data_IF_924132866247
#
_entry.id   IF_924132866247
#
_cell.length_a   1.000
_cell.length_b   1.000
_cell.length_c   1.000
_cell.angle_alpha   90.00
_cell.angle_beta   90.00
_cell.angle_gamma   90.00
#
_symmetry.space_group_name_H-M   'P 1'
#
loop_
_entity.id
_entity.type
_entity.pdbx_description
1 polymer ?
#
# COMPACT_ATOMS: atom_id res chain seq x y z
N UNK A 1 -19.44 19.16 -11.42
CA UNK A 1 -17.97 19.85 -11.05
C UNK A 1 -17.32 18.88 -9.74
N UNK A 2 -17.84 18.09 -8.55
CA UNK A 2 -17.42 17.45 -7.47
C UNK A 2 -15.87 16.57 -7.95
N UNK A 3 -16.27 16.11 -9.23
CA UNK A 3 -15.08 14.95 -9.46
C UNK A 3 -13.44 15.64 -9.99
N UNK A 4 -13.82 16.32 -10.71
CA UNK A 4 -12.71 17.00 -10.72
C UNK A 4 -11.69 17.56 -9.62
N UNK A 5 -12.69 18.47 -8.98
CA UNK A 5 -12.59 19.29 -7.83
C UNK A 5 -11.38 18.07 -6.86
N UNK A 6 -12.31 17.06 -6.60
CA UNK A 6 -11.90 15.75 -5.73
C UNK A 6 -10.46 15.31 -5.85
N UNK A 7 -10.44 15.64 -7.45
CA UNK A 7 -8.87 14.85 -8.10
C UNK A 7 -7.89 16.24 -8.00
N UNK A 8 -7.92 17.15 -7.79
CA UNK A 8 -7.27 18.35 -7.42
C UNK A 8 -6.97 18.21 -6.14
N UNK A 9 -8.05 18.15 -5.17
CA UNK A 9 -7.89 17.76 -4.14
C UNK A 9 -6.59 15.91 -3.50
N UNK A 10 -7.49 15.34 -4.16
CA UNK A 10 -6.24 14.08 -3.94
C UNK A 10 -4.63 14.75 -4.35
N UNK A 11 -4.24 15.39 -5.43
CA UNK A 11 -3.21 15.49 -6.49
C UNK A 11 -2.50 16.27 -4.79
N UNK A 12 -3.07 16.79 -4.08
CA UNK A 12 -2.11 17.85 -3.38
C UNK A 12 -1.72 17.05 -2.29
N UNK A 13 -2.89 16.06 -1.45
CA UNK A 13 -2.45 15.14 -0.66
C UNK A 13 -1.90 13.95 -0.57
N UNK A 14 -1.44 13.92 -1.96
CA UNK A 14 -0.42 12.74 -2.41
C UNK A 14 1.22 13.25 -1.82
N UNK A 15 1.89 11.53 -1.26
CA UNK A 15 2.97 11.82 -0.80
C UNK A 15 4.03 12.18 -2.44
N UNK A 16 5.38 13.03 -2.20
CA UNK A 16 5.69 14.04 -2.85
C UNK A 16 5.83 12.63 -4.05
N UNK A 17 6.59 11.65 -3.43
CA UNK A 17 7.07 10.31 -4.30
C UNK A 17 6.01 10.05 -5.34
N UNK A 18 4.89 9.84 -4.85
CA UNK A 18 3.90 9.39 -5.53
C UNK A 18 3.28 10.73 -6.71
N UNK A 19 3.27 12.06 -6.31
CA UNK A 19 3.15 12.72 -7.13
C UNK A 19 3.67 13.08 -8.06
N UNK A 20 5.19 12.84 -7.79
CA UNK A 20 6.04 13.23 -8.99
C UNK A 20 5.65 12.13 -9.79
N UNK A 21 5.42 10.83 -9.52
CA UNK A 21 5.23 9.93 -11.15
C UNK A 21 3.75 10.39 -11.78
N UNK A 22 3.50 11.02 -11.35
CA UNK A 22 1.89 11.60 -11.77
C UNK A 22 2.21 12.94 -13.05
N UNK A 23 1.64 11.86 -14.25
CA UNK A 23 2.10 13.72 -15.62
C UNK A 23 0.74 14.36 -15.12
N UNK A 24 1.42 15.67 -15.04
CA UNK A 24 0.43 16.87 -15.36
C UNK A 24 1.05 17.64 -16.16
N UNK A 25 0.55 17.60 -17.34
CA UNK A 25 1.00 18.57 -18.64
C UNK A 25 0.86 20.22 -18.33
N UNK A 26 -0.05 20.56 -17.93
CA UNK A 26 -0.25 21.78 -17.59
C UNK A 26 0.56 22.42 -16.83
N UNK A 27 1.56 23.43 -16.91
CA UNK A 27 2.49 23.67 -15.99
C UNK A 27 1.96 24.64 -15.20
N UNK A 28 0.79 25.43 -15.09
CA UNK A 28 0.03 26.65 -13.96
C UNK A 28 -0.47 25.60 -13.63
N UNK A 29 -1.35 24.47 -13.79
CA UNK A 29 -1.58 23.17 -12.70
C UNK A 29 -0.95 22.70 -11.82
N UNK A 30 0.21 22.11 -12.42
CA UNK A 30 1.52 21.57 -11.83
C UNK A 30 2.00 22.89 -10.31
N UNK A 31 2.42 23.94 -10.88
CA UNK A 31 2.56 25.08 -10.07
C UNK A 31 1.48 25.58 -9.10
N UNK A 32 0.20 25.20 -9.31
CA UNK A 32 -0.96 25.16 -8.30
C UNK A 32 -0.80 24.46 -7.51
N UNK A 33 -0.40 22.92 -7.85
CA UNK A 33 -0.90 21.83 -6.86
C UNK A 33 0.54 21.64 -5.84
N UNK A 34 1.69 22.07 -6.95
CA UNK A 34 3.18 22.26 -5.81
C UNK A 34 3.06 23.74 -4.41
N UNK A 35 2.61 24.63 -4.84
CA UNK A 35 1.65 25.91 -4.07
C UNK A 35 0.70 25.32 -3.21
N UNK A 36 -0.01 25.15 -3.56
CA UNK A 36 -1.16 24.23 -2.57
C UNK A 36 -0.78 23.69 -1.54
N UNK A 37 0.62 22.39 -1.45
CA UNK A 37 1.50 21.56 -0.68
C UNK A 37 1.97 22.47 0.15
N UNK A 38 2.40 23.41 0.01
CA UNK A 38 3.17 24.85 0.88
C UNK A 38 2.44 25.63 1.97
N UNK A 39 1.33 25.73 1.64
CA UNK A 39 -0.37 26.59 1.96
C UNK A 39 -0.48 25.78 3.42
N UNK A 40 -0.23 26.60 4.50
CA UNK A 40 -0.33 25.87 5.92
C UNK A 40 -1.64 26.52 6.14
N UNK A 41 -2.08 27.40 5.97
CA UNK A 41 -3.09 28.25 6.25
C UNK A 41 -4.59 27.78 5.69
N UNK A 42 -5.49 26.88 6.65
CA UNK A 42 -6.71 26.59 5.78
C UNK A 42 -7.59 27.78 4.38
N UNK A 43 -7.79 28.92 4.91
CA UNK A 43 -8.08 29.28 4.02
C UNK A 43 -7.73 30.00 3.02
N UNK A 44 -6.01 29.50 2.73
CA UNK A 44 -5.49 30.22 1.69
C UNK A 44 -5.46 28.74 1.04
N UNK A 45 -5.35 27.39 2.08
CA UNK A 45 -5.49 26.20 1.25
C UNK A 45 -6.71 26.13 0.27
N UNK A 46 -8.06 26.13 0.76
CA UNK A 46 -9.20 26.37 0.12
C UNK A 46 -9.79 26.73 -1.24
N UNK A 47 -8.79 28.12 -1.04
CA UNK A 47 -8.46 29.23 -2.13
C UNK A 47 -8.00 28.26 -3.41
N UNK A 48 -7.11 27.90 -2.74
CA UNK A 48 -6.28 27.29 -3.72
C UNK A 48 -6.69 26.00 -4.49
N UNK A 49 -7.34 25.17 -4.23
CA UNK A 49 -7.90 24.00 -4.15
C UNK A 49 -9.34 24.47 -5.41
N UNK A 50 -9.95 25.52 -4.89
CA UNK A 50 -10.84 26.12 -6.11
C UNK A 50 -10.28 26.59 -7.27
N UNK A 51 -9.20 27.28 -6.81
CA UNK A 51 -8.18 27.61 -8.04
C UNK A 51 -8.03 26.11 -9.08
N UNK A 52 -6.87 25.37 -8.76
CA UNK A 52 -6.62 24.18 -9.42
C UNK A 52 -8.23 23.84 -9.67
N UNK A 53 -9.43 23.49 -9.16
CA UNK A 53 -10.03 22.68 -9.72
C UNK A 53 -10.69 23.74 -10.83
N UNK A 54 -10.84 24.66 -11.32
CA UNK A 54 -11.05 25.92 -12.21
C UNK A 54 -10.01 25.12 -13.25
N UNK A 55 -9.07 25.27 -12.90
CA UNK A 55 -7.59 24.70 -14.12
C UNK A 55 -8.42 23.75 -14.63
N UNK A 56 -8.16 22.41 -13.61
CA UNK A 56 -8.80 21.21 -13.87
C UNK A 56 -9.67 21.02 -15.06
N UNK A 57 -10.60 22.06 -15.29
CA UNK A 57 -11.89 22.22 -16.59
C UNK A 57 -11.56 22.87 -17.66
N UNK A 58 -10.06 23.18 -17.91
CA UNK A 58 -9.51 24.05 -18.93
C UNK A 58 -8.20 22.98 -19.88
N UNK A 59 -7.62 21.77 -19.14
CA UNK A 59 -6.81 21.05 -19.09
C UNK A 59 -7.10 19.63 -19.58
N UNK A 60 -6.34 19.11 -20.65
CA UNK A 60 -6.14 17.15 -19.99
C UNK A 60 -6.02 16.42 -19.02
N UNK A 61 -7.01 15.97 -18.30
CA UNK A 61 -6.75 15.33 -17.56
C UNK A 61 -6.40 14.06 -17.56
N UNK A 62 -6.39 13.63 -18.76
CA UNK A 62 -6.21 12.04 -19.04
C UNK A 62 -4.88 11.53 -18.53
N UNK A 63 -3.66 12.16 -18.72
CA UNK A 63 -2.45 11.72 -18.31
C UNK A 63 -2.87 11.76 -16.69
N UNK A 64 -3.42 12.76 -15.86
CA UNK A 64 -3.45 12.84 -14.65
C UNK A 64 -4.31 11.53 -14.41
N UNK A 65 -5.70 11.39 -14.51
CA UNK A 65 -6.63 10.18 -14.59
C UNK A 65 -6.10 8.63 -14.43
N UNK A 66 -4.86 8.93 -15.22
CA UNK A 66 -4.34 7.22 -15.85
C UNK A 66 -3.32 7.00 -14.47
N UNK A 67 -2.19 7.94 -14.69
CA UNK A 67 -1.23 8.41 -13.25
C UNK A 67 -1.84 8.04 -12.23
N UNK A 68 -3.17 8.24 -11.61
CA UNK A 68 -4.04 8.07 -10.11
C UNK A 68 -4.74 6.61 -9.89
N UNK A 69 -5.25 6.17 -11.33
CA UNK A 69 -5.64 4.81 -11.54
C UNK A 69 -4.31 3.89 -11.41
N UNK A 70 -3.31 4.12 -12.20
CA UNK A 70 -1.98 3.10 -12.05
C UNK A 70 -1.54 3.47 -10.70
N UNK A 71 -1.38 4.48 -9.46
CA UNK A 71 -1.58 4.11 -8.16
C UNK A 71 -2.45 3.54 -7.30
N UNK A 72 -3.52 3.85 -7.43
CA UNK A 72 -4.52 3.28 -7.20
C UNK A 72 -4.12 1.32 -7.00
N UNK A 73 -4.44 1.24 -8.60
CA UNK A 73 -3.80 -0.48 -8.74
C UNK A 73 -3.03 -1.00 -8.03
N UNK A 74 -1.30 -0.52 -7.98
CA UNK A 74 -0.18 -0.88 -6.94
C UNK A 74 -0.80 -0.73 -5.43
N UNK A 75 -1.67 0.19 -5.13
CA UNK A 75 -1.93 0.10 -3.80
C UNK A 75 -3.40 -0.93 -3.43
N UNK A 76 -4.06 -0.87 -4.22
CA UNK A 76 -5.01 -2.24 -4.10
C UNK A 76 -4.18 -3.58 -4.10
N UNK A 77 -3.21 -4.00 -5.27
CA UNK A 77 -1.89 -5.20 -4.77
C UNK A 77 -1.64 -5.32 -3.97
N UNK A 78 -0.87 -4.42 -3.42
CA UNK A 78 -0.35 -4.30 -1.81
C UNK A 78 -0.84 -4.30 -1.10
N UNK A 79 -2.03 -3.96 -0.84
CA UNK A 79 -3.12 -4.25 0.12
C UNK A 79 -3.42 -5.72 0.25
N UNK A 80 -4.02 -6.63 -0.88
CA UNK A 80 -4.49 -7.72 -1.10
C UNK A 80 -3.23 -8.79 -0.90
N UNK A 81 -1.81 -8.38 -0.90
CA UNK A 81 -0.59 -8.82 -1.00
C UNK A 81 -0.87 -9.43 0.55
N UNK A 82 -0.57 -7.92 1.17
CA UNK A 82 -0.43 -7.83 3.11
C UNK A 82 -1.91 -8.55 3.36
N UNK A 83 -2.98 -8.76 3.01
CA UNK A 83 -3.97 -9.47 3.86
C UNK A 83 -3.53 -10.87 3.35
N UNK A 84 -3.56 -11.22 2.07
CA UNK A 84 -2.85 -12.21 1.99
C UNK A 84 -1.81 -12.99 3.32
N UNK A 85 -0.92 -12.50 3.30
CA UNK A 85 0.16 -12.68 3.90
C UNK A 85 0.07 -12.87 5.72
N UNK A 86 -1.10 -11.76 6.35
CA UNK A 86 -2.09 -11.46 7.19
C UNK A 86 -2.59 -13.47 7.53
N UNK A 87 -3.50 -13.70 6.80
CA UNK A 87 -4.34 -14.73 6.63
C UNK A 87 -3.00 -15.86 6.57
N UNK A 88 -2.10 -15.99 5.98
CA UNK A 88 -1.29 -16.87 5.97
C UNK A 88 -0.81 -17.66 7.44
N UNK A 89 -0.15 -15.83 8.28
CA UNK A 89 0.23 -15.94 9.26
C UNK A 89 -0.78 -16.39 10.33
N UNK A 90 -1.71 -16.26 10.33
CA UNK A 90 -3.15 -16.49 11.51
C UNK A 90 -3.62 -17.99 11.05
N UNK A 91 -3.44 -18.28 9.96
CA UNK A 91 -3.54 -19.74 9.98
C UNK A 91 -2.24 -20.55 10.30
N UNK A 92 -1.36 -19.97 10.51
CA UNK A 92 -0.04 -20.88 10.99
C UNK A 92 0.17 -20.64 12.43
N UNK A 93 -0.90 -19.67 13.11
CA UNK A 93 -0.58 -19.48 14.18
C UNK A 93 -2.14 -20.36 15.18
N UNK A 94 -3.03 -20.73 14.22
CA UNK A 94 -4.60 -21.29 14.64
C UNK A 94 -4.45 -22.60 14.28
N UNK A 95 -4.40 -23.02 13.26
CA UNK A 95 -4.18 -24.40 12.55
C UNK A 95 -2.50 -25.05 12.54
N UNK A 96 -2.11 -24.32 12.57
CA UNK A 96 -0.50 -25.15 13.08
C UNK A 96 0.42 -25.68 11.76
N UNK A 97 0.31 -27.08 11.95
CA UNK A 97 0.93 -27.89 11.01
C UNK A 97 -0.29 -27.91 9.39
N UNK A 98 -1.70 -28.04 9.88
CA UNK A 98 -2.32 -28.15 9.35
C UNK A 98 -2.41 -27.15 7.85
N UNK A 99 -1.80 -26.25 8.03
CA UNK A 99 -2.17 -25.00 7.26
C UNK A 99 -0.95 -25.53 6.42
N UNK A 100 0.32 -26.06 6.67
CA UNK A 100 1.68 -25.97 5.63
C UNK A 100 1.20 -26.19 4.49
N UNK A 101 0.30 -27.28 3.91
CA UNK A 101 0.31 -27.18 2.41
C UNK A 101 -0.23 -26.25 1.92
N UNK A 102 -1.38 -25.40 2.21
CA UNK A 102 -1.93 -24.01 1.45
C UNK A 102 -0.47 -23.15 1.34
N UNK A 103 0.24 -23.10 2.61
CA UNK A 103 1.37 -21.94 3.03
C UNK A 103 2.67 -22.44 1.50
N UNK A 104 2.09 -23.90 1.35
CA UNK A 104 3.62 -24.28 0.36
C UNK A 104 3.09 -24.14 -1.15
N UNK A 105 1.60 -23.87 -1.30
CA UNK A 105 1.20 -23.77 -2.56
C UNK A 105 0.98 -22.48 -2.95
N UNK A 106 1.48 -21.78 -2.19
CA UNK A 106 1.40 -20.20 -2.04
C UNK A 106 3.04 -19.85 -2.58
N UNK A 107 3.92 -20.21 -1.79
CA UNK A 107 5.16 -19.80 -1.63
C UNK A 107 5.80 -21.45 -1.30
N UNK A 108 6.12 -22.10 -2.95
CA UNK A 108 6.55 -23.35 -2.53
C UNK A 108 8.32 -23.36 -1.79
N UNK A 109 8.94 -22.40 -2.20
CA UNK A 109 10.52 -22.19 -1.99
C UNK A 109 10.57 -21.60 -0.17
N UNK A 110 9.39 -21.72 0.56
CA UNK A 110 8.97 -22.11 2.38
C UNK A 110 10.17 -22.92 2.38
N UNK A 111 10.84 -22.68 3.80
CA UNK A 111 11.61 -23.60 4.41
C UNK A 111 10.17 -24.63 5.64
N UNK A 112 10.08 -25.39 5.23
CA UNK A 112 8.80 -25.92 6.02
C UNK A 112 9.28 -26.11 7.18
N UNK A 113 10.43 -26.46 7.92
CA UNK A 113 11.22 -27.22 8.61
C UNK A 113 11.34 -26.04 9.67
N UNK A 114 11.59 -25.07 9.14
CA UNK A 114 11.46 -23.34 10.28
C UNK A 114 10.52 -23.08 10.23
N UNK A 115 9.04 -23.61 9.20
CA UNK A 115 7.61 -23.01 9.69
C UNK A 115 7.36 -24.17 11.18
N UNK A 116 7.51 -25.52 10.86
CA UNK A 116 7.03 -26.19 11.25
C UNK A 116 7.78 -25.74 12.92
N UNK A 117 9.06 -25.46 12.87
CA UNK A 117 9.70 -25.30 14.21
C UNK A 117 8.97 -24.06 15.12
N UNK A 118 8.64 -22.98 14.26
CA UNK A 118 7.75 -21.93 14.68
C UNK A 118 6.28 -22.28 15.32
N UNK A 119 5.81 -22.98 14.42
CA UNK A 119 4.87 -23.35 15.29
C UNK A 119 4.92 -24.17 16.34
N UNK A 120 5.35 -25.03 16.99
CA UNK A 120 5.84 -25.74 17.77
C UNK A 120 6.27 -24.93 18.64
N UNK A 121 7.47 -23.60 18.82
CA UNK A 121 7.80 -23.17 19.71
C UNK A 121 6.57 -21.79 20.08
N UNK A 122 5.60 -21.80 19.41
CA UNK A 122 4.27 -20.64 19.65
C UNK A 122 3.86 -20.54 21.12
N UNK A 123 3.44 -22.02 21.32
CA UNK A 123 2.33 -22.01 22.82
C UNK A 123 3.65 -21.72 23.86
N UNK A 124 4.68 -21.80 23.51
CA UNK A 124 6.06 -21.64 24.87
C UNK A 124 6.08 -19.70 25.19
N UNK A 125 5.75 -19.34 23.41
CA UNK A 125 5.90 -17.90 23.29
C UNK A 125 5.08 -17.73 24.19
N UNK A 126 3.67 -17.86 23.65
CA UNK A 126 2.82 -17.12 24.31
C UNK A 126 2.58 -17.21 25.91
N UNK A 127 2.75 -18.70 26.60
CA UNK A 127 2.81 -18.53 27.83
C UNK A 127 3.98 -17.38 28.37
N UNK A 128 4.88 -16.95 27.46
CA UNK A 128 6.07 -15.92 27.78
C UNK A 128 5.63 -14.43 27.77
N UNK A 129 4.14 -14.50 26.95
CA UNK A 129 3.92 -13.20 26.50
C UNK A 129 4.75 -12.68 24.85
N UNK A 130 5.22 -13.48 24.66
CA UNK A 130 5.78 -12.77 23.56
C UNK A 130 5.45 -13.05 22.17
N UNK A 131 3.87 -13.62 22.15
CA UNK A 131 2.80 -13.84 21.20
C UNK A 131 2.98 -12.84 19.91
N UNK A 132 3.13 -11.61 20.19
CA UNK A 132 3.29 -10.59 19.07
C UNK A 132 4.34 -10.27 18.61
N UNK A 133 5.87 -10.62 18.76
CA UNK A 133 6.93 -10.87 18.49
C UNK A 133 7.04 -11.58 17.48
N UNK A 134 6.70 -13.06 17.72
CA UNK A 134 6.71 -14.15 17.42
C UNK A 134 5.25 -14.13 15.52
N UNK A 135 4.56 -14.29 15.95
CA UNK A 135 3.56 -13.48 15.28
C UNK A 135 3.96 -12.65 13.97
N UNK A 136 4.99 -11.41 14.45
CA UNK A 136 5.70 -10.60 13.79
C UNK A 136 6.70 -11.36 13.09
N UNK A 137 7.18 -11.86 13.67
CA UNK A 137 8.37 -12.58 13.05
C UNK A 137 8.06 -14.02 11.80
N UNK A 138 6.21 -14.37 11.70
CA UNK A 138 6.05 -15.48 11.10
C UNK A 138 5.73 -14.38 10.11
N UNK A 139 4.98 -13.50 10.06
CA UNK A 139 4.94 -12.14 9.00
C UNK A 139 5.45 -11.89 7.82
N UNK A 140 7.12 -11.50 9.06
CA UNK A 140 8.31 -10.94 8.36
C UNK A 140 8.95 -11.51 7.23
N UNK A 141 8.93 -12.85 7.43
CA UNK A 141 9.33 -14.27 6.66
C UNK A 141 8.46 -14.49 5.60
N UNK A 142 7.03 -14.52 5.43
CA UNK A 142 6.27 -14.44 4.51
C UNK A 142 5.95 -13.68 3.84
N UNK A 143 6.25 -12.43 4.10
CA UNK A 143 6.27 -11.60 3.33
C UNK A 143 7.82 -10.90 2.54
N UNK A 144 9.03 -11.23 2.67
CA UNK A 144 10.25 -12.08 2.26
C UNK A 144 9.95 -13.03 0.82
N UNK A 145 9.55 -13.94 1.18
CA UNK A 145 9.08 -14.75 0.48
C UNK A 145 8.11 -14.79 -0.47
N UNK A 146 6.78 -13.87 -0.28
CA UNK A 146 5.78 -13.04 -1.01
C UNK A 146 6.75 -11.91 -1.96
N UNK A 147 7.84 -11.19 -1.39
CA UNK A 147 8.73 -10.16 -2.13
C UNK A 147 9.31 -10.82 -3.21
N UNK A 148 9.66 -11.75 -2.74
CA UNK A 148 11.22 -12.82 -3.75
C UNK A 148 9.96 -13.14 -4.71
N UNK A 149 8.88 -13.91 -4.30
CA UNK A 149 8.12 -14.33 -5.45
C UNK A 149 7.54 -13.67 -6.78
N UNK A 150 7.23 -12.16 -5.83
CA UNK A 150 6.56 -11.19 -7.14
C UNK A 150 8.04 -10.64 -7.82
N UNK A 151 9.37 -10.83 -7.50
CA UNK A 151 10.60 -10.14 -8.26
C UNK A 151 10.80 -11.58 -9.50
N UNK A 152 10.66 -12.67 -9.39
CA UNK A 152 10.80 -13.59 -9.90
C UNK A 152 9.50 -13.87 -11.34
N UNK A 153 8.47 -13.06 -11.22
CA UNK A 153 7.71 -12.86 -12.64
C UNK A 153 7.81 -11.43 -13.39
#
# INVERSE_FOLDING_TARGET
MHALQAMGERLVSLPRAELDRITIPDERLKDAVEAARNITARGGLKRQLQFIGKLMRSVDIEPIAAGLGMLDQQHAVAKADFHRIEMARDRLRDEGDDALGDILAIWPQAEVSLLRQWIRQLPKEVERGHEKTHTRKLFRYLSELDGAASADT
#
